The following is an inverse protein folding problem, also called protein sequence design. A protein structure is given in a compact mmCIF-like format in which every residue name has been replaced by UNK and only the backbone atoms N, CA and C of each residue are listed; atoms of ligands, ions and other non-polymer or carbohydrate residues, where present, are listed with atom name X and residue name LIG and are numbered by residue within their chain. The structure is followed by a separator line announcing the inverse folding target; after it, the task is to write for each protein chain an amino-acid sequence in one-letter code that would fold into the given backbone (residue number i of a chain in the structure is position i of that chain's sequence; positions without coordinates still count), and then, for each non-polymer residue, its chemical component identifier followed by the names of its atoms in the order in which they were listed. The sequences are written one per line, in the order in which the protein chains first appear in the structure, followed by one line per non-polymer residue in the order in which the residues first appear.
data_IF_664693436863
#
_entry.id   IF_664693436863
#
_cell.length_a   1.000
_cell.length_b   1.000
_cell.length_c   1.000
_cell.angle_alpha   90.00
_cell.angle_beta   90.00
_cell.angle_gamma   90.00
#
_symmetry.space_group_name_H-M   'P 1'
#
loop_
_entity.id
_entity.type
_entity.pdbx_description
1 polymer ?
#
# COMPACT_ATOMS: atom_id res chain seq x y z
N UNK A 1 -15.34 15.14 -14.62
CA UNK A 1 -14.20 14.00 -14.51
C UNK A 1 -13.61 14.17 -13.54
N UNK A 2 -13.75 14.66 -12.63
CA UNK A 2 -12.32 14.48 -11.09
C UNK A 2 -12.96 13.27 -10.25
N UNK A 3 -14.45 12.70 -9.91
CA UNK A 3 -14.83 12.13 -9.36
C UNK A 3 -14.62 10.60 -9.87
N UNK A 4 -14.70 10.86 -10.80
CA UNK A 4 -14.18 9.58 -11.86
C UNK A 4 -12.85 8.83 -11.54
N UNK A 5 -12.05 9.83 -11.87
CA UNK A 5 -10.46 9.64 -11.39
C UNK A 5 -10.07 8.92 -10.21
N UNK A 6 -11.08 9.96 -9.08
CA UNK A 6 -10.91 9.75 -7.59
C UNK A 6 -11.18 8.58 -7.08
N UNK A 7 -12.57 7.98 -7.44
CA UNK A 7 -13.31 6.57 -7.68
C UNK A 7 -12.78 5.59 -8.00
N UNK A 8 -12.12 5.53 -9.13
CA UNK A 8 -11.30 4.79 -9.81
C UNK A 8 -10.22 4.29 -8.92
N UNK A 9 -9.47 5.37 -8.69
CA UNK A 9 -8.19 5.28 -7.79
C UNK A 9 -8.49 4.48 -6.33
N UNK A 10 -9.32 5.12 -6.34
CA UNK A 10 -9.64 4.50 -4.02
C UNK A 10 -10.09 2.95 -4.93
N UNK A 11 -10.85 2.60 -5.56
CA UNK A 11 -11.07 1.40 -5.64
C UNK A 11 -10.16 0.69 -6.41
N UNK A 12 -9.21 0.63 -6.65
CA UNK A 12 -8.16 -0.08 -7.51
C UNK A 12 -6.93 0.05 -6.23
N UNK A 13 -7.67 0.82 -5.56
CA UNK A 13 -6.41 1.44 -4.28
C UNK A 13 -6.94 -0.13 -3.55
N UNK A 14 -8.19 -0.10 -3.12
CA UNK A 14 -8.58 -0.75 -2.17
C UNK A 14 -9.40 -2.41 -3.02
N UNK A 15 -8.47 -2.43 -3.77
CA UNK A 15 -8.60 -3.79 -4.75
C UNK A 15 -7.50 -4.54 -4.05
N UNK A 16 -5.94 -3.77 -4.37
CA UNK A 16 -4.50 -4.29 -4.25
C UNK A 16 -4.35 -4.37 -2.72
N UNK A 17 -5.09 -3.73 -1.71
CA UNK A 17 -4.91 -3.51 -0.40
C UNK A 17 -5.60 -5.35 0.25
N UNK A 18 -6.75 -5.72 -0.69
CA UNK A 18 -7.68 -6.22 -0.27
C UNK A 18 -6.67 -7.79 -0.84
N UNK A 19 -6.29 -7.85 -2.21
CA UNK A 19 -5.86 -9.28 -2.54
C UNK A 19 -4.58 -9.26 -1.52
N UNK A 20 -3.56 -8.44 -1.51
CA UNK A 20 -2.29 -8.84 -0.87
C UNK A 20 -2.74 -8.74 0.31
N UNK A 21 -3.79 -8.61 1.66
CA UNK A 21 -4.76 -9.26 2.63
C UNK A 21 -4.70 -10.58 2.67
N UNK A 22 -5.43 -11.37 1.56
CA UNK A 22 -6.23 -12.62 1.69
C UNK A 22 -5.07 -13.31 0.96
N UNK A 23 -4.01 -12.89 0.48
CA UNK A 23 -2.88 -13.50 0.13
C UNK A 23 -2.11 -13.95 1.35
N UNK A 24 -1.88 -13.05 2.18
CA UNK A 24 -0.87 -12.84 3.04
C UNK A 24 -1.63 -13.06 4.77
N UNK A 25 -3.22 -13.00 4.49
CA UNK A 25 -4.10 -13.51 5.65
C UNK A 25 -4.41 -15.05 5.82
N UNK A 26 -4.85 -15.33 4.23
CA UNK A 26 -5.48 -16.85 4.42
C UNK A 26 -4.93 -17.60 3.12
N UNK A 27 -3.70 -16.98 3.08
CA UNK A 27 -3.09 -18.06 1.69
C UNK A 27 -3.59 -18.59 0.51
N UNK A 28 -4.77 -17.36 0.24
CA UNK A 28 -5.25 -17.51 -0.87
C UNK A 28 -5.81 -16.53 -1.74
N UNK A 29 -6.88 -16.66 -2.71
CA UNK A 29 -6.77 -15.55 -3.76
C UNK A 29 -8.18 -15.69 -4.38
N UNK A 30 -9.39 -15.07 -3.80
CA UNK A 30 -10.33 -15.33 -4.18
C UNK A 30 -11.29 -16.73 -4.22
N UNK A 31 -10.99 -17.21 -3.05
CA UNK A 31 -11.02 -18.82 -2.34
C UNK A 31 -10.23 -20.00 -2.88
N UNK A 32 -9.17 -19.31 -4.13
CA UNK A 32 -8.25 -20.64 -4.36
C UNK A 32 -6.54 -20.51 -3.29
N UNK A 33 -6.72 -21.69 -2.55
CA UNK A 33 -5.64 -22.02 -1.61
C UNK A 33 -4.32 -21.91 -2.65
N UNK A 34 -3.50 -20.95 -2.36
CA UNK A 34 -2.30 -21.11 -2.78
C UNK A 34 -0.93 -21.27 -2.16
N UNK A 35 -1.17 -20.95 -1.12
CA UNK A 35 -0.27 -21.91 0.02
C UNK A 35 -0.40 -22.94 0.80
N UNK A 36 -0.21 -24.20 0.83
CA UNK A 36 -0.68 -25.35 1.71
C UNK A 36 0.08 -24.81 3.05
N UNK A 37 -0.86 -25.19 4.27
CA UNK A 37 -1.32 -25.95 5.52
C UNK A 37 -1.18 -25.12 6.39
N UNK A 38 0.53 -24.30 6.00
CA UNK A 38 1.25 -24.04 7.49
C UNK A 38 1.14 -22.17 7.27
N UNK A 39 -0.32 -21.54 7.02
CA UNK A 39 -0.62 -19.97 7.18
C UNK A 39 -1.21 -19.86 8.93
N UNK A 40 -1.18 -20.77 9.52
CA UNK A 40 -1.50 -20.47 10.80
C UNK A 40 -0.44 -18.54 11.60
N UNK A 41 0.52 -18.14 11.02
CA UNK A 41 0.60 -17.13 11.40
C UNK A 41 0.09 -16.13 10.40
N UNK A 42 -0.66 -16.49 9.37
CA UNK A 42 -1.18 -15.68 8.93
C UNK A 42 -1.92 -14.58 8.53
N UNK A 43 -3.22 -15.57 9.70
CA UNK A 43 -4.50 -14.79 10.61
C UNK A 43 -4.48 -13.23 10.62
N UNK A 44 -3.08 -12.93 11.20
CA UNK A 44 -2.97 -11.76 11.72
C UNK A 44 -2.75 -10.75 10.68
N UNK A 45 -2.54 -10.76 9.48
CA UNK A 45 -3.21 -9.56 8.49
C UNK A 45 -4.31 -9.60 8.24
N UNK A 46 -5.45 -10.56 8.40
CA UNK A 46 -6.48 -10.64 8.68
C UNK A 46 -7.40 -9.27 9.90
N UNK A 47 -6.53 -9.38 11.02
CA UNK A 47 -7.15 -8.31 12.21
C UNK A 47 -6.13 -7.20 12.01
N UNK A 48 -6.42 -6.21 12.99
CA UNK A 48 -6.20 -4.44 12.68
C UNK A 48 -4.91 -4.71 12.35
N UNK A 49 -4.16 -5.00 13.05
CA UNK A 49 -2.62 -4.95 13.30
C UNK A 49 -1.87 -5.08 11.56
N UNK A 50 -2.61 -6.07 10.99
CA UNK A 50 -2.41 -6.72 9.66
C UNK A 50 -2.68 -5.10 8.39
N UNK A 51 -3.71 -4.60 8.75
CA UNK A 51 -4.28 -3.35 7.80
C UNK A 51 -2.90 -2.06 8.23
N UNK A 52 -2.70 -1.76 9.01
CA UNK A 52 -1.57 -1.19 9.50
C UNK A 52 -0.17 -1.09 8.82
N UNK A 53 0.29 -2.55 8.77
CA UNK A 53 1.39 -3.07 8.29
C UNK A 53 1.40 -2.95 6.78
N UNK A 54 0.34 -3.31 5.88
CA UNK A 54 -0.10 -3.27 4.85
C UNK A 54 0.01 -2.21 4.05
N UNK A 55 -0.59 -1.40 4.75
CA UNK A 55 -0.89 0.29 4.51
C UNK A 55 0.87 0.70 4.57
N UNK A 56 1.17 0.59 5.59
CA UNK A 56 3.01 0.97 5.82
C UNK A 56 3.84 0.51 4.79
N UNK A 57 3.82 -0.47 4.77
CA UNK A 57 4.60 -1.82 3.29
C UNK A 57 4.24 -0.66 1.63
N UNK A 58 2.80 -0.44 1.85
CA UNK A 58 2.46 -0.09 0.31
C UNK A 58 2.67 1.41 0.25
N UNK A 59 2.87 2.18 1.21
CA UNK A 59 3.05 3.85 1.54
C UNK A 59 4.93 4.00 1.21
N UNK A 60 5.64 2.98 1.69
CA UNK A 60 6.93 2.15 1.35
C UNK A 60 7.37 2.58 -0.12
N UNK A 61 6.29 1.22 -0.49
CA UNK A 61 6.84 0.92 -1.71
C UNK A 61 6.35 2.28 -2.90
N UNK A 62 4.99 3.09 -2.69
CA UNK A 62 4.44 3.79 -3.49
C UNK A 62 5.94 4.96 -3.29
N UNK A 63 6.20 5.41 -2.35
CA UNK A 63 7.70 6.42 -1.98
C UNK A 63 9.08 6.16 -2.85
N UNK A 64 9.23 4.57 -2.64
CA UNK A 64 10.48 4.20 -3.46
C UNK A 64 10.41 4.16 -5.03
N UNK A 65 8.95 3.98 -5.48
CA UNK A 65 8.81 3.95 -6.88
C UNK A 65 8.65 5.70 -7.35
N UNK A 66 7.92 6.24 -6.68
CA UNK A 66 7.44 7.91 -7.08
C UNK A 66 8.94 8.43 -6.61
N UNK A 67 9.86 8.03 -5.97
CA UNK A 67 11.46 8.47 -6.46
C UNK A 67 12.08 8.55 -7.68
N UNK A 68 11.39 8.26 -8.69
CA UNK A 68 11.65 8.61 -9.73
C UNK A 68 11.90 10.36 -10.20
N UNK A 69 12.86 10.51 -9.60
CA UNK A 69 14.00 11.74 -10.18
C UNK A 69 12.64 13.06 -9.68
N UNK A 70 12.48 13.21 -8.17
CA UNK A 70 12.63 14.60 -7.60
C UNK A 70 14.01 15.32 -7.70
N UNK A 71 14.32 16.47 -8.51
CA UNK A 71 15.54 16.81 -8.03
C UNK A 71 15.15 17.33 -6.87
N UNK A 72 16.03 17.05 -5.39
CA UNK A 72 16.41 17.59 -4.29
C UNK A 72 15.55 18.87 -4.36
N UNK A 73 14.40 18.92 -4.03
CA UNK A 73 13.62 20.70 -3.88
C UNK A 73 14.92 21.19 -2.74
N UNK A 74 15.78 21.95 -3.50
CA UNK A 74 16.94 22.92 -2.37
C UNK A 74 16.10 23.32 -1.17
N UNK A 75 15.55 23.08 0.09
CA UNK A 75 14.96 23.65 1.01
C UNK A 75 16.58 24.69 1.13
N UNK A 76 15.68 25.72 1.29
CA UNK A 76 16.11 27.19 1.74
C UNK A 76 17.58 27.80 1.22
N UNK A 77 17.50 28.80 0.14
CA UNK A 77 17.94 29.29 0.31
C UNK A 77 17.33 31.15 -0.04
N UNK A 78 17.47 31.74 0.74
CA UNK A 78 16.93 33.58 0.59
C UNK A 78 15.81 33.06 0.96
N UNK A 79 15.64 33.90 2.68
CA UNK A 79 14.87 34.74 2.75
C UNK A 79 14.95 34.93 3.92
N UNK A 80 16.21 36.23 4.46
CA UNK A 80 15.48 37.35 5.17
C UNK A 80 16.97 37.87 4.94
N UNK A 81 17.42 38.82 3.74
CA UNK A 81 17.43 40.40 4.49
C UNK A 81 16.49 41.15 4.14
N UNK A 82 16.26 41.42 5.65
CA UNK A 82 15.28 42.89 5.57
C UNK A 82 15.41 43.46 7.27
#
# INVERSE_FOLDING_TARGET
LDGLAIGLGFTLSLTVIGVIREILGAGSIFGYALTGENVSMATIFSLPPGAFFTLGTLMALINALTRKKSPRKKTVAAKREA
#
